data_IF_150508475822
#
_entry.id   IF_150508475822
#
_cell.length_a   1.000
_cell.length_b   1.000
_cell.length_c   1.000
_cell.angle_alpha   90.00
_cell.angle_beta   90.00
_cell.angle_gamma   90.00
#
_symmetry.space_group_name_H-M   'P 1'
#
loop_
_entity.id
_entity.type
_entity.pdbx_description
1 polymer ?
#
# COMPACT_ATOMS: atom_id res chain seq x y z
N UNK A 1 16.69 -8.46 -53.16
CA UNK A 1 15.13 -8.36 -52.19
C UNK A 1 16.19 -8.77 -51.18
N UNK A 2 16.13 -7.27 -50.33
CA UNK A 2 16.66 -7.31 -48.86
C UNK A 2 15.68 -6.76 -47.91
N UNK A 3 15.53 -7.58 -46.71
CA UNK A 3 15.04 -6.96 -46.05
C UNK A 3 15.70 -6.65 -44.85
N UNK A 4 15.32 -5.17 -44.66
CA UNK A 4 16.05 -4.54 -43.52
C UNK A 4 15.16 -4.95 -42.11
N UNK A 5 15.93 -5.42 -41.40
CA UNK A 5 14.90 -5.38 -39.81
C UNK A 5 15.56 -4.18 -38.96
N UNK A 6 14.64 -3.40 -38.46
CA UNK A 6 14.46 -2.44 -37.62
C UNK A 6 14.27 -3.00 -36.15
N UNK A 7 15.53 -2.81 -35.58
CA UNK A 7 15.67 -2.93 -34.20
C UNK A 7 14.95 -1.54 -33.16
N UNK A 8 14.33 -1.56 -33.17
CA UNK A 8 13.56 -0.33 -32.10
C UNK A 8 13.04 -0.83 -30.94
N UNK A 9 13.85 -1.59 -30.09
CA UNK A 9 13.95 -1.22 -28.58
C UNK A 9 14.51 -0.05 -27.66
N UNK A 10 13.74 0.65 -27.66
CA UNK A 10 13.44 1.73 -26.97
C UNK A 10 13.28 1.54 -25.53
N UNK A 11 13.80 1.42 -24.51
CA UNK A 11 12.93 1.40 -23.30
C UNK A 11 11.64 2.23 -22.84
N UNK A 12 10.76 2.28 -22.45
CA UNK A 12 9.31 2.67 -22.44
C UNK A 12 9.82 3.38 -20.88
N UNK A 13 9.91 4.70 -21.04
CA UNK A 13 10.24 5.94 -19.59
C UNK A 13 8.90 5.70 -19.13
N UNK A 14 9.20 5.69 -17.60
CA UNK A 14 8.50 5.12 -16.30
C UNK A 14 7.54 6.28 -16.32
N UNK A 15 7.56 7.23 -17.37
CA UNK A 15 6.30 8.09 -17.70
C UNK A 15 5.18 7.93 -18.03
N UNK A 16 4.49 6.59 -18.41
CA UNK A 16 3.79 6.25 -19.46
C UNK A 16 2.62 5.50 -18.65
N UNK A 17 2.94 4.72 -17.11
CA UNK A 17 2.29 3.91 -16.43
C UNK A 17 1.27 4.53 -14.84
N UNK A 18 1.66 5.86 -15.16
CA UNK A 18 0.84 6.75 -14.01
C UNK A 18 0.14 7.98 -14.99
N UNK A 19 -1.26 8.12 -14.75
CA UNK A 19 -2.06 9.29 -15.16
C UNK A 19 -1.51 10.67 -14.52
N UNK A 20 -1.03 11.00 -15.76
CA UNK A 20 -0.44 12.73 -15.19
C UNK A 20 -0.99 13.32 -14.89
N UNK A 21 -1.69 14.40 -14.01
CA UNK A 21 -2.11 15.46 -13.98
C UNK A 21 -1.24 16.60 -13.74
N UNK A 22 -1.20 17.47 -15.17
CA UNK A 22 -0.77 18.29 -14.79
C UNK A 22 0.70 18.90 -15.58
N UNK A 23 0.60 18.76 -16.76
CA UNK A 23 1.86 19.05 -17.66
C UNK A 23 2.20 20.53 -17.54
N UNK A 24 2.76 20.93 -16.93
CA UNK A 24 3.94 22.35 -17.56
C UNK A 24 5.31 21.75 -18.15
N UNK A 25 5.40 22.17 -19.26
CA UNK A 25 6.39 22.49 -19.94
C UNK A 25 7.67 23.14 -19.58
N UNK A 26 8.41 22.80 -18.84
CA UNK A 26 10.30 23.46 -18.77
C UNK A 26 11.01 23.54 -17.94
N UNK A 27 11.90 22.34 -18.28
CA UNK A 27 13.16 22.24 -17.36
C UNK A 27 13.26 21.55 -16.10
N UNK A 28 12.34 21.01 -15.66
CA UNK A 28 12.12 21.04 -14.08
C UNK A 28 12.01 19.17 -13.73
N UNK A 29 12.90 18.73 -13.14
CA UNK A 29 12.76 17.20 -12.80
C UNK A 29 11.56 16.63 -12.40
N UNK A 30 10.56 15.59 -12.71
CA UNK A 30 9.46 15.47 -12.14
C UNK A 30 9.64 14.50 -11.37
N UNK A 31 8.97 15.02 -9.99
CA UNK A 31 8.74 14.80 -8.72
C UNK A 31 7.68 14.03 -8.72
N UNK A 32 7.21 13.07 -8.28
CA UNK A 32 5.69 12.34 -8.15
C UNK A 32 5.47 12.77 -6.87
N UNK A 33 4.12 13.66 -6.81
CA UNK A 33 3.89 14.55 -5.92
C UNK A 33 2.44 13.41 -5.85
N UNK A 34 2.04 12.80 -4.96
CA UNK A 34 0.50 12.70 -4.66
C UNK A 34 0.17 13.66 -3.58
N UNK A 35 -0.35 14.39 -4.24
CA UNK A 35 -1.31 16.11 -3.56
C UNK A 35 -2.38 15.62 -3.43
N UNK A 36 -2.96 15.96 -2.31
CA UNK A 36 -4.31 16.41 -1.91
C UNK A 36 -4.73 17.70 -2.83
N UNK A 37 -5.22 17.05 -3.76
CA UNK A 37 -6.27 18.61 -4.59
C UNK A 37 -7.62 18.64 -3.70
N UNK A 38 -7.71 19.75 -3.26
CA UNK A 38 -8.67 20.44 -2.57
C UNK A 38 -8.16 21.65 -1.17
N UNK A 39 -7.33 22.83 -2.15
CA UNK A 39 -7.85 23.81 -0.86
C UNK A 39 -8.44 24.80 -1.40
N UNK A 40 -9.46 24.42 -1.81
CA UNK A 40 -10.79 25.76 -2.15
C UNK A 40 -12.04 25.43 -2.08
N UNK A 41 -12.47 25.52 -0.54
CA UNK A 41 -13.69 25.67 -0.10
C UNK A 41 -14.87 24.85 -0.72
N UNK A 42 -15.40 23.84 0.35
CA UNK A 42 -16.81 23.17 0.06
C UNK A 42 -16.58 22.75 1.72
N UNK A 43 -17.65 23.53 2.55
CA UNK A 43 -17.98 23.34 3.50
C UNK A 43 -18.60 21.75 4.18
N UNK A 44 -17.63 20.64 4.77
CA UNK A 44 -18.22 19.26 5.22
C UNK A 44 -18.67 19.81 6.51
N UNK A 45 -19.80 19.01 6.92
CA UNK A 45 -20.27 18.94 8.16
C UNK A 45 -19.12 18.37 9.13
N UNK A 46 -19.03 19.81 10.49
CA UNK A 46 -17.78 19.51 11.69
C UNK A 46 -18.52 18.79 12.84
N UNK A 47 -18.03 17.49 13.04
CA UNK A 47 -18.20 16.68 14.22
C UNK A 47 -17.16 16.91 15.17
N UNK A 48 -17.90 17.58 16.27
CA UNK A 48 -17.12 18.03 17.85
C UNK A 48 -15.79 19.13 18.01
N UNK A 49 -16.26 20.40 18.27
CA UNK A 49 -15.55 21.29 18.88
C UNK A 49 -14.65 21.06 20.16
N UNK A 50 -13.74 20.86 20.60
CA UNK A 50 -13.26 21.19 21.69
C UNK A 50 -11.62 22.04 20.93
N UNK A 51 -11.70 23.24 22.13
CA UNK A 51 -10.44 24.25 22.05
C UNK A 51 -8.94 23.56 21.48
N UNK A 52 -9.16 23.57 20.59
CA UNK A 52 -7.35 23.82 19.27
C UNK A 52 -7.35 22.98 18.28
N UNK A 53 -7.27 23.65 17.46
CA UNK A 53 -7.80 23.33 15.84
C UNK A 53 -7.02 21.94 15.50
N UNK A 54 -6.56 21.05 16.16
CA UNK A 54 -5.76 19.68 16.22
C UNK A 54 -6.49 18.35 15.93
N UNK A 55 -6.72 17.53 15.17
CA UNK A 55 -7.54 16.51 15.77
C UNK A 55 -6.21 15.43 15.88
N UNK A 56 -6.50 15.25 17.23
CA UNK A 56 -4.79 14.08 17.72
C UNK A 56 -5.38 12.89 17.26
N UNK A 57 -5.05 12.55 16.18
CA UNK A 57 -4.82 11.21 15.38
C UNK A 57 -4.25 10.49 16.50
N UNK A 58 -4.86 8.83 16.86
CA UNK A 58 -4.29 8.20 17.78
C UNK A 58 -3.13 7.65 17.49
N UNK A 59 -2.40 7.45 18.37
CA UNK A 59 -0.54 6.80 18.28
C UNK A 59 -0.46 5.50 19.10
N UNK A 60 0.23 4.84 18.37
CA UNK A 60 0.45 3.56 19.64
C UNK A 60 1.61 2.91 19.18
N UNK A 61 2.53 3.17 20.69
CA UNK A 61 3.94 2.51 20.43
C UNK A 61 4.04 0.77 19.99
N UNK A 62 4.81 0.39 19.09
CA UNK A 62 4.30 -0.64 18.74
C UNK A 62 6.06 -0.99 18.03
N UNK A 63 6.60 -2.12 18.55
CA UNK A 63 7.79 -2.56 17.98
C UNK A 63 8.64 -1.47 17.59
N UNK A 64 9.37 -0.53 18.95
CA UNK A 64 10.37 0.87 19.21
C UNK A 64 9.49 1.59 17.96
N UNK A 65 8.93 1.86 17.12
CA UNK A 65 8.20 2.72 16.82
C UNK A 65 7.01 3.07 17.40
N UNK A 66 6.62 5.11 16.67
CA UNK A 66 5.33 4.89 17.10
C UNK A 66 4.62 4.91 15.88
N UNK A 67 3.31 4.44 15.87
CA UNK A 67 2.44 3.85 14.61
C UNK A 67 1.17 4.97 14.72
N UNK A 68 1.00 5.73 13.43
CA UNK A 68 -0.37 6.48 13.48
C UNK A 68 -1.32 5.94 12.90
N UNK A 69 -2.40 5.83 13.56
CA UNK A 69 -3.78 5.07 13.09
C UNK A 69 -5.01 5.66 13.30
N UNK A 70 -6.44 5.63 12.58
CA UNK A 70 -7.44 5.93 13.22
C UNK A 70 -8.11 4.73 13.04
N UNK A 71 -9.45 4.41 13.80
CA UNK A 71 -10.95 3.15 14.14
C UNK A 71 -11.84 3.80 13.54
N UNK A 72 -12.15 3.42 12.59
CA UNK A 72 -13.69 4.04 11.99
C UNK A 72 -14.33 3.13 12.32
N UNK A 73 -15.94 3.13 12.73
CA UNK A 73 -17.13 2.72 12.97
C UNK A 73 -17.14 2.03 14.78
N UNK A 74 -18.32 1.74 15.54
CA UNK A 74 -18.07 2.15 17.09
C UNK A 74 -18.11 0.46 16.94
N UNK A 75 -18.90 -0.53 16.39
CA UNK A 75 -18.88 -1.25 16.14
C UNK A 75 -18.91 -2.60 15.21
N UNK A 76 -18.96 -3.85 15.52
CA UNK A 76 -18.68 -4.70 14.33
C UNK A 76 -17.43 -5.42 14.17
N UNK A 77 -17.30 -6.52 13.44
CA UNK A 77 -15.97 -7.01 12.86
C UNK A 77 -14.67 -6.32 12.49
N UNK A 78 -13.91 -6.37 13.03
CA UNK A 78 -12.85 -5.83 12.66
C UNK A 78 -11.63 -5.79 10.86
N UNK A 79 -11.63 -5.21 10.42
CA UNK A 79 -10.78 -4.89 8.80
C UNK A 79 -10.02 -3.88 9.26
N UNK A 80 -8.99 -4.53 8.80
CA UNK A 80 -7.13 -3.46 8.75
C UNK A 80 -6.99 -3.53 7.26
N UNK A 81 -7.16 -2.18 6.73
CA UNK A 81 -7.02 -1.52 5.75
C UNK A 81 -5.26 -1.01 5.54
N UNK A 82 -4.96 -1.69 4.63
CA UNK A 82 -3.01 -0.93 4.15
C UNK A 82 -3.27 -0.36 2.80
N UNK A 83 -2.53 0.74 2.82
CA UNK A 83 -2.85 1.66 1.91
C UNK A 83 -1.58 0.91 0.74
N UNK A 84 -1.83 1.29 -0.77
CA UNK A 84 -0.29 1.00 -1.76
C UNK A 84 0.33 1.70 -1.54
N UNK A 85 1.49 1.56 -2.05
CA UNK A 85 3.07 1.79 -2.41
C UNK A 85 3.58 2.37 -0.80
N UNK A 86 4.39 3.10 -0.63
CA UNK A 86 5.07 4.06 0.47
C UNK A 86 3.43 5.51 0.92
N UNK A 87 2.24 5.13 0.34
CA UNK A 87 1.04 6.29 0.92
C UNK A 87 0.45 5.82 2.60
N UNK A 88 0.06 6.87 2.77
CA UNK A 88 -0.40 7.06 4.36
C UNK A 88 -1.94 6.54 4.34
N UNK A 89 -3.10 6.38 5.49
CA UNK A 89 -4.26 5.85 5.59
C UNK A 89 -5.08 6.70 5.09
N UNK A 90 -4.42 8.03 4.41
CA UNK A 90 -5.61 8.79 3.54
C UNK A 90 -6.15 7.90 2.45
N UNK A 91 -5.05 7.22 1.67
CA UNK A 91 -5.35 6.43 0.50
C UNK A 91 -6.39 5.14 0.71
N UNK A 92 -6.71 4.70 1.70
CA UNK A 92 -7.66 3.51 1.86
C UNK A 92 -8.76 4.48 2.77
N UNK A 93 -9.01 5.95 3.18
CA UNK A 93 -9.66 6.08 4.26
C UNK A 93 -11.35 6.17 3.95
N UNK A 94 -11.22 6.30 2.30
CA UNK A 94 -12.34 6.14 1.39
C UNK A 94 -13.51 4.95 1.51
N UNK A 95 -12.70 3.99 1.20
CA UNK A 95 -12.74 2.44 1.09
C UNK A 95 -13.13 2.38 2.80
N UNK A 96 -12.26 2.54 3.41
CA UNK A 96 -12.42 2.48 5.24
C UNK A 96 -13.94 3.40 5.65
N UNK A 97 -14.46 4.55 5.10
CA UNK A 97 -15.27 4.58 5.80
C UNK A 97 -16.82 4.26 4.99
N UNK A 98 -16.60 3.72 4.00
CA UNK A 98 -17.43 2.75 2.94
C UNK A 98 -17.80 1.84 3.93
N UNK A 99 -16.84 0.85 4.12
CA UNK A 99 -17.10 -0.30 5.09
C UNK A 99 -17.78 -0.05 6.44
N UNK A 100 -17.11 0.89 7.04
CA UNK A 100 -17.93 1.68 8.41
C UNK A 100 -19.12 1.22 8.18
N UNK A 101 -19.92 2.00 7.27
CA UNK A 101 -20.93 2.04 6.76
C UNK A 101 -22.13 0.81 7.18
N UNK A 102 -21.56 -0.33 6.49
CA UNK A 102 -22.44 -1.69 6.40
C UNK A 102 -22.07 -2.26 7.95
N UNK A 103 -20.96 -2.05 8.80
CA UNK A 103 -21.25 -2.28 10.67
C UNK A 103 -19.90 -2.65 11.10
N UNK A 104 -18.50 -2.52 10.30
CA UNK A 104 -17.48 -3.23 10.54
C UNK A 104 -16.64 -1.68 11.43
N UNK A 105 -16.00 -2.16 12.18
CA UNK A 105 -14.70 -1.16 12.54
C UNK A 105 -13.74 -1.46 11.86
N UNK A 106 -12.97 -0.56 11.04
CA UNK A 106 -12.09 -0.02 10.04
C UNK A 106 -10.29 0.26 10.99
N UNK A 107 -9.86 -0.23 11.09
CA UNK A 107 -8.27 0.09 11.17
C UNK A 107 -8.02 0.70 10.13
N UNK A 108 -7.47 2.00 9.77
CA UNK A 108 -6.79 2.60 9.17
C UNK A 108 -4.87 3.17 9.36
N UNK A 109 -4.11 2.76 8.89
CA UNK A 109 -2.65 3.06 9.74
C UNK A 109 -1.74 3.06 8.70
N UNK A 110 -0.71 4.11 9.30
CA UNK A 110 0.40 4.62 8.68
C UNK A 110 1.45 3.54 9.12
N UNK A 111 1.85 2.28 7.86
CA UNK A 111 2.69 1.79 8.02
C UNK A 111 4.13 2.55 8.58
N UNK A 112 5.42 2.02 9.53
CA UNK A 112 6.39 2.16 10.25
C UNK A 112 7.42 3.47 8.25
N UNK A 113 8.05 4.19 8.49
CA UNK A 113 8.88 4.76 7.54
C UNK A 113 7.71 5.53 6.78
N UNK A 114 6.19 5.51 6.82
CA UNK A 114 4.92 5.98 6.08
C UNK A 114 4.16 6.89 6.89
N UNK A 115 3.57 8.19 6.14
CA UNK A 115 2.49 8.46 6.69
C UNK A 115 3.10 9.50 7.68
N UNK A 116 2.53 9.93 8.68
CA UNK A 116 2.72 10.32 9.71
C UNK A 116 3.50 9.23 11.28
N UNK A 117 3.75 8.41 10.81
CA UNK A 117 4.45 6.95 11.86
C UNK A 117 5.87 7.78 11.35
N UNK A 118 6.38 7.19 12.54
CA UNK A 118 8.13 7.17 13.13
C UNK A 118 9.17 6.25 11.79
N UNK A 119 9.88 6.89 11.28
CA UNK A 119 11.07 6.68 10.75
C UNK A 119 11.95 5.74 11.35
N UNK A 120 12.38 4.35 11.15
CA UNK A 120 12.92 3.21 12.04
C UNK A 120 13.66 2.55 10.44
N UNK A 121 14.97 2.61 10.03
CA UNK A 121 15.73 2.66 9.24
C UNK A 121 16.98 1.18 9.81
N UNK A 122 16.00 0.07 10.43
CA UNK A 122 16.69 -1.29 10.50
C UNK A 122 15.93 -2.50 10.80
N UNK A 123 17.14 -3.48 11.09
CA UNK A 123 16.30 -5.34 10.73
C UNK A 123 17.26 -6.08 10.34
N UNK A 124 16.96 -7.06 10.55
CA UNK A 124 17.68 -8.48 10.47
C UNK A 124 16.59 -8.95 8.75
N UNK A 125 15.07 -8.88 8.80
CA UNK A 125 14.01 -9.30 7.70
C UNK A 125 13.81 -8.00 6.56
N UNK A 126 13.26 -8.56 5.63
CA UNK A 126 12.57 -7.34 5.34
C UNK A 126 11.52 -6.15 5.39
N UNK A 127 11.77 -4.70 5.15
CA UNK A 127 10.56 -4.38 5.58
C UNK A 127 9.21 -4.46 5.46
N UNK A 128 8.72 -5.45 4.61
CA UNK A 128 7.50 -5.92 4.14
C UNK A 128 7.14 -6.80 5.01
N UNK A 129 8.10 -7.50 5.62
CA UNK A 129 7.84 -8.52 7.03
C UNK A 129 7.80 -7.75 8.50
N UNK A 130 8.56 -6.90 8.18
CA UNK A 130 8.37 -6.07 9.83
C UNK A 130 7.42 -5.27 9.30
N UNK A 131 6.50 -4.35 8.54
CA UNK A 131 5.38 -3.87 8.35
C UNK A 131 4.44 -4.81 8.71
N UNK A 132 4.36 -6.43 8.20
CA UNK A 132 3.72 -7.30 8.56
C UNK A 132 3.45 -7.30 10.65
N UNK A 133 4.41 -7.41 11.14
CA UNK A 133 4.73 -7.95 12.47
C UNK A 133 3.93 -6.50 13.45
N UNK A 134 4.35 -5.77 12.83
CA UNK A 134 4.20 -4.37 13.64
C UNK A 134 2.20 -4.41 13.62
N UNK A 135 1.63 -4.42 12.32
CA UNK A 135 0.49 -4.26 12.09
C UNK A 135 -0.37 -5.43 12.99
N UNK A 136 0.40 -6.58 13.05
CA UNK A 136 -0.35 -7.72 14.07
C UNK A 136 -0.06 -7.44 15.71
N UNK A 137 1.22 -6.66 15.94
CA UNK A 137 1.77 -6.56 17.72
C UNK A 137 0.65 -5.15 17.75
N UNK A 138 0.05 -4.05 16.52
CA UNK A 138 -0.84 -3.29 16.39
C UNK A 138 -2.61 -3.82 16.65
N UNK A 139 -2.67 -4.51 16.13
CA UNK A 139 -3.87 -5.44 16.48
C UNK A 139 -3.91 -6.03 17.65
N UNK A 140 -3.30 -6.85 18.38
CA UNK A 140 -3.21 -7.22 19.23
C UNK A 140 -3.26 -5.67 20.45
N UNK A 141 -2.56 -4.67 20.45
CA UNK A 141 -2.99 -3.73 21.08
C UNK A 141 -4.19 -3.40 21.25
N UNK A 142 -4.97 -3.37 20.17
CA UNK A 142 -6.04 -2.84 19.86
C UNK A 142 -7.21 -3.87 20.62
N UNK A 143 -6.51 -5.64 20.94
CA UNK A 143 -7.76 -6.27 20.83
C UNK A 143 -8.88 -6.30 19.91
N UNK A 144 -7.85 -6.71 18.19
CA UNK A 144 -8.70 -6.39 17.80
C UNK A 144 -8.20 -7.73 16.26
N UNK A 145 -8.08 -8.65 16.58
CA UNK A 145 -8.03 -9.89 16.22
C UNK A 145 -8.80 -10.98 16.56
N UNK A 146 -9.55 -12.01 16.04
CA UNK A 146 -8.78 -12.34 14.13
C UNK A 146 -9.69 -10.81 13.29
N UNK A 147 -8.85 -10.10 12.77
CA UNK A 147 -9.28 -9.19 11.44
C UNK A 147 -9.55 -10.13 9.81
N UNK A 148 -10.32 -9.45 8.86
CA UNK A 148 -10.11 -9.16 7.46
C UNK A 148 -8.97 -8.37 7.35
N UNK A 149 -8.33 -8.73 6.60
CA UNK A 149 -7.09 -8.18 6.37
C UNK A 149 -7.23 -7.45 4.94
N UNK A 150 -7.04 -6.10 4.88
CA UNK A 150 -7.68 -5.85 3.45
C UNK A 150 -6.21 -4.84 2.59
N UNK A 151 -5.94 -4.51 1.78
CA UNK A 151 -4.62 -4.01 1.01
C UNK A 151 -5.20 -3.80 -0.87
N UNK A 152 -4.26 -2.82 -0.88
CA UNK A 152 -3.83 -2.87 -2.53
C UNK A 152 -2.69 -2.59 -2.44
N UNK A 153 -1.83 -3.56 -3.60
CA UNK A 153 -0.67 -2.87 -4.28
C UNK A 153 0.32 -3.91 -3.17
N UNK A 154 0.88 -2.46 -2.17
CA UNK A 154 1.91 -3.11 -1.26
C UNK A 154 1.04 -3.33 -0.10
N UNK A 155 -0.27 -2.96 0.24
CA UNK A 155 -0.94 -2.84 1.06
C UNK A 155 -1.20 -4.92 1.14
N UNK A 156 -1.84 -5.21 -0.62
CA UNK A 156 -2.38 -6.76 -0.88
C UNK A 156 -1.00 -7.77 -0.32
N UNK A 157 -0.17 -7.29 -0.78
CA UNK A 157 1.24 -7.55 0.19
C UNK A 157 1.46 -8.13 1.34
N UNK A 158 0.75 -7.49 2.45
CA UNK A 158 1.21 -7.22 3.76
C UNK A 158 -0.10 -7.68 3.79
N UNK A 159 -1.01 -8.12 3.53
CA UNK A 159 -2.27 -8.79 4.58
C UNK A 159 -1.97 -10.05 3.71
N UNK A 160 -1.24 -10.59 2.97
CA UNK A 160 -0.92 -12.03 2.74
C UNK A 160 0.09 -11.92 3.88
N UNK A 161 1.40 -11.12 3.81
CA UNK A 161 2.72 -12.02 4.86
C UNK A 161 1.81 -11.54 5.85
N UNK A 162 0.54 -11.12 7.07
CA UNK A 162 0.30 -10.98 7.87
C UNK A 162 -0.56 -12.67 8.36
N UNK A 163 -1.32 -12.68 6.77
CA UNK A 163 -1.75 -14.40 6.77
C UNK A 163 -1.03 -15.46 7.48
N UNK A 164 0.20 -15.22 6.61
CA UNK A 164 1.27 -16.40 6.34
C UNK A 164 2.23 -16.55 7.86
N UNK A 165 2.46 -15.08 8.69
CA UNK A 165 3.31 -15.31 9.54
C UNK A 165 2.32 -15.18 11.15
N UNK A 166 1.19 -14.86 10.84
CA UNK A 166 0.44 -14.48 12.11
C UNK A 166 -1.13 -15.09 11.53
N UNK A 167 -1.18 -16.49 11.23
CA UNK A 167 -2.24 -16.78 10.68
C UNK A 167 -4.20 -16.67 11.40
N UNK A 168 -3.62 -16.98 13.02
CA UNK A 168 -4.48 -17.01 14.07
C UNK A 168 -5.41 -15.65 14.09
N UNK A 169 -4.12 -14.55 13.48
CA UNK A 169 -4.64 -13.01 13.22
C UNK A 169 -5.56 -12.62 12.23
N UNK A 170 -5.61 -13.94 11.29
CA UNK A 170 -6.68 -12.92 10.06
C UNK A 170 -7.40 -14.26 9.76
N UNK A 171 -8.72 -13.73 9.38
CA UNK A 171 -9.79 -14.63 9.06
C UNK A 171 -10.39 -14.79 7.36
N UNK A 172 -10.09 -13.70 7.13
CA UNK A 172 -10.62 -13.21 5.36
C UNK A 172 -9.49 -12.10 4.99
N UNK A 173 -9.62 -11.92 3.88
CA UNK A 173 -8.93 -11.06 2.79
C UNK A 173 -9.45 -10.43 1.45
N UNK A 174 -9.18 -8.96 1.62
CA UNK A 174 -9.79 -8.16 0.83
C UNK A 174 -8.34 -7.68 0.11
N UNK A 175 -8.17 -7.94 -1.01
CA UNK A 175 -6.71 -8.06 -2.17
C UNK A 175 -7.36 -7.71 -3.27
N UNK A 176 -6.21 -6.12 -3.56
CA UNK A 176 -6.64 -5.64 -5.08
C UNK A 176 -5.30 -4.99 -5.89
N UNK A 177 -5.05 -4.99 -6.98
CA UNK A 177 -4.03 -5.19 -7.28
C UNK A 177 -2.83 -5.47 -7.09
N UNK A 178 -2.49 -6.77 -7.31
CA UNK A 178 -2.02 -7.39 -6.63
C UNK A 178 -0.34 -7.73 -7.79
N UNK A 179 0.81 -7.00 -6.90
CA UNK A 179 1.93 -6.90 -7.23
C UNK A 179 2.78 -8.07 -7.76
N UNK A 180 3.94 -7.90 -8.39
CA UNK A 180 4.75 -9.00 -9.15
C UNK A 180 5.79 -8.75 -9.58
N UNK A 181 6.33 -10.02 -10.50
CA UNK A 181 6.99 -9.52 -11.75
C UNK A 181 8.48 -8.87 -11.94
N UNK A 182 9.23 -9.24 -13.12
CA UNK A 182 10.14 -8.66 -13.27
C UNK A 182 9.67 -7.01 -13.13
N UNK A 183 9.23 -6.48 -14.02
CA UNK A 183 8.96 -5.00 -14.22
C UNK A 183 8.71 -4.28 -13.04
N UNK A 184 7.67 -4.73 -12.23
CA UNK A 184 7.15 -4.40 -11.09
C UNK A 184 8.43 -4.49 -9.75
N UNK A 185 9.25 -5.58 -9.74
CA UNK A 185 10.17 -5.70 -8.52
C UNK A 185 11.13 -5.27 -9.22
N UNK A 186 11.54 -4.47 -10.02
CA UNK A 186 12.81 -3.80 -10.16
C UNK A 186 12.44 -2.30 -10.13
N UNK A 187 11.09 -1.79 -10.64
CA UNK A 187 10.79 -0.22 -10.19
C UNK A 187 10.71 0.00 -9.06
N UNK A 188 10.15 -1.06 -8.54
CA UNK A 188 9.54 -0.79 -6.89
C UNK A 188 10.82 -0.83 -5.88
N UNK A 189 11.90 -1.99 -6.48
CA UNK A 189 13.39 -1.84 -5.71
C UNK A 189 13.85 -0.20 -5.91
N UNK A 190 13.84 -0.04 -6.82
CA UNK A 190 14.83 1.45 -7.02
C UNK A 190 13.99 2.50 -5.97
N UNK A 191 12.20 2.43 -6.49
CA UNK A 191 11.82 3.34 -6.12
C UNK A 191 11.10 3.55 -4.50
N UNK A 192 11.88 2.00 -3.90
CA UNK A 192 11.46 2.28 -2.21
C UNK A 192 13.20 1.98 -1.65
N UNK A 193 13.79 2.15 -2.59
CA UNK A 193 15.33 1.95 -1.61
C UNK A 193 16.36 2.85 -2.59
N UNK A 194 16.74 2.19 -3.75
CA UNK A 194 17.43 2.81 -4.53
C UNK A 194 17.61 3.98 -4.20
N UNK A 195 17.18 5.23 -4.93
CA UNK A 195 17.13 6.15 -4.81
C UNK A 195 17.49 7.28 -3.33
N UNK A 196 16.82 6.15 -2.20
CA UNK A 196 17.64 6.81 -1.29
C UNK A 196 19.31 6.15 -0.77
N UNK A 197 19.70 5.04 -1.69
CA UNK A 197 21.13 4.48 -1.48
C UNK A 197 21.88 5.81 -2.17
N UNK A 198 21.32 5.95 -3.53
CA UNK A 198 22.06 6.87 -3.84
C UNK A 198 22.00 8.37 -3.66
N UNK A 199 20.92 8.60 -2.77
CA UNK A 199 21.08 9.81 -2.12
C UNK A 199 22.15 9.55 -1.11
N UNK A 200 22.32 8.71 -0.18
CA UNK A 200 23.00 8.63 0.93
C UNK A 200 24.41 8.61 0.67
N UNK A 201 24.95 7.72 -0.59
CA UNK A 201 25.97 7.62 -1.13
C UNK A 201 26.74 9.07 -1.85
N UNK A 202 25.66 10.12 -2.16
CA UNK A 202 26.22 11.73 -2.88
C UNK A 202 26.11 12.33 -1.91
N UNK A 203 25.45 12.51 -0.86
CA UNK A 203 25.27 13.60 0.18
C UNK A 203 25.14 12.93 1.35
N UNK A 204 25.15 11.39 1.86
CA UNK A 204 25.22 11.66 3.26
C UNK A 204 23.68 11.54 3.86
N UNK A 205 23.34 11.54 5.00
CA UNK A 205 21.79 11.91 6.04
C UNK A 205 20.89 13.03 5.29
N UNK A 206 21.89 13.93 5.24
CA UNK A 206 21.30 15.09 4.96
C UNK A 206 20.64 15.30 3.43
N UNK A 207 21.29 14.32 2.67
CA UNK A 207 21.19 14.51 1.28
C UNK A 207 19.45 13.41 1.11
N UNK A 208 19.37 12.73 1.82
CA UNK A 208 18.51 11.51 2.16
C UNK A 208 17.29 12.31 2.68
N UNK A 209 17.40 13.09 3.76
CA UNK A 209 16.10 14.08 4.11
C UNK A 209 15.97 14.86 3.15
N UNK A 210 16.81 15.59 2.60
CA UNK A 210 16.18 16.19 1.72
C UNK A 210 15.41 15.69 0.14
N UNK A 211 15.46 14.66 0.15
CA UNK A 211 14.70 13.79 -1.01
C UNK A 211 12.97 13.95 -0.53
N UNK A 212 12.29 14.06 -1.72
CA UNK A 212 10.63 14.29 -1.44
C UNK A 212 9.97 13.84 -0.33
N UNK A 213 10.60 12.62 -0.76
CA UNK A 213 9.79 11.46 0.51
C UNK A 213 9.79 11.32 1.68
N UNK A 214 11.59 11.42 2.50
CA UNK A 214 11.78 11.65 3.76
C UNK A 214 11.69 13.31 4.21
N UNK A 215 11.28 14.19 3.69
CA UNK A 215 11.03 15.87 3.33
C UNK A 215 9.58 15.69 4.09
N UNK A 216 8.75 15.20 3.17
CA UNK A 216 7.51 14.84 3.85
C UNK A 216 7.04 14.30 4.87
N UNK A 217 8.14 12.73 5.22
CA UNK A 217 7.52 12.44 6.57
C UNK A 217 8.21 13.24 7.91
N UNK A 218 9.48 14.10 7.47
CA UNK A 218 10.18 14.94 8.38
C UNK A 218 8.90 15.92 8.81
N UNK A 219 7.95 16.48 7.67
CA UNK A 219 6.95 18.01 7.81
C UNK A 219 6.17 17.28 8.46
N UNK A 220 5.57 15.63 7.95
CA UNK A 220 4.58 14.77 9.46
C UNK A 220 4.67 14.69 10.43
N UNK A 221 6.01 14.41 11.07
CA UNK A 221 6.68 14.03 12.03
C UNK A 221 8.07 14.26 12.04
N UNK A 222 8.43 15.81 12.67
CA UNK A 222 9.81 16.12 12.97
C UNK A 222 10.73 15.60 13.76
N UNK A 223 10.29 14.84 14.52
CA UNK A 223 11.27 13.64 15.31
C UNK A 223 12.30 12.74 14.22
N UNK A 224 11.76 12.45 13.14
CA UNK A 224 12.40 11.56 12.52
C UNK A 224 13.29 12.66 11.53
N UNK A 225 13.48 13.97 11.66
CA UNK A 225 14.83 14.20 10.91
C UNK A 225 16.22 14.12 12.29
N UNK A 226 15.72 14.29 13.39
CA UNK A 226 16.90 13.96 14.21
C UNK A 226 17.54 12.42 13.71
N UNK A 227 16.62 11.67 14.56
CA UNK A 227 16.87 10.11 13.79
C UNK A 227 17.36 10.09 12.85
N UNK A 228 17.05 10.60 11.66
CA UNK A 228 17.75 10.16 10.27
C UNK A 228 19.33 10.70 10.44
N UNK A 229 19.24 12.02 11.21
CA UNK A 229 20.73 12.75 11.18
C UNK A 229 21.61 12.22 11.75
N UNK A 230 21.19 11.06 13.19
CA UNK A 230 22.32 10.23 13.88
C UNK A 230 22.26 8.93 13.56
N UNK A 231 21.97 8.62 12.25
CA UNK A 231 22.17 6.99 11.41
C UNK A 231 23.39 7.35 10.73
N UNK A 232 24.38 6.17 10.61
CA UNK A 232 25.32 5.79 9.90
C UNK A 232 24.60 5.67 8.42
N UNK A 233 25.88 6.97 7.80
CA UNK A 233 25.45 6.58 6.36
C UNK A 233 25.46 4.64 5.82
N UNK A 234 26.35 4.34 6.16
CA UNK A 234 26.83 2.59 6.08
C UNK A 234 25.95 1.72 6.29
N UNK A 235 25.65 2.08 7.68
CA UNK A 235 24.40 0.95 8.10
C UNK A 235 22.45 1.49 7.42
N UNK A 236 23.16 2.81 6.81
CA UNK A 236 21.68 3.03 6.56
C UNK A 236 21.92 2.45 4.90
N UNK A 237 22.76 2.77 4.14
CA UNK A 237 22.85 2.11 2.83
C UNK A 237 22.99 0.89 2.84
N UNK A 238 23.49 -0.13 3.59
CA UNK A 238 23.51 -1.72 3.85
C UNK A 238 22.02 -2.30 4.35
N UNK A 239 21.28 -1.72 5.02
CA UNK A 239 19.72 -1.77 5.43
C UNK A 239 18.67 -1.86 4.40
N UNK A 240 18.98 -0.41 3.60
CA UNK A 240 18.67 -0.45 2.01
C UNK A 240 18.47 -0.84 0.97
N UNK A 241 19.69 -1.69 0.52
CA UNK A 241 20.25 -2.53 0.09
C UNK A 241 19.71 -3.71 0.24
N UNK A 242 19.62 -4.30 1.63
CA UNK A 242 19.14 -5.34 2.07
C UNK A 242 17.38 -5.83 1.90
N UNK A 243 17.23 -4.44 1.93
CA UNK A 243 15.33 -4.76 1.74
C UNK A 243 15.23 -4.42 0.17
N UNK A 244 15.56 -3.49 -0.46
CA UNK A 244 15.51 -3.69 -2.05
C UNK A 244 16.43 -5.08 -2.58
N UNK A 245 17.27 -5.69 -2.01
CA UNK A 245 17.48 -7.18 -2.67
C UNK A 245 16.30 -8.56 -2.62
N UNK A 246 15.13 -8.00 -1.35
CA UNK A 246 14.28 -9.10 -1.42
C UNK A 246 13.57 -8.30 -2.46
N UNK A 247 13.33 -7.64 -2.97
CA UNK A 247 12.20 -7.30 -3.95
C UNK A 247 12.64 -7.71 -5.62
N UNK A 248 13.88 -7.97 -5.87
CA UNK A 248 14.86 -7.99 -7.01
C UNK A 248 14.69 -9.70 -6.98
N UNK A 249 14.93 -9.71 -5.75
CA UNK A 249 15.09 -11.53 -5.54
C UNK A 249 13.62 -12.20 -5.58
N UNK A 250 12.52 -11.21 -5.28
CA UNK A 250 11.16 -11.40 -5.48
C UNK A 250 10.41 -11.37 -6.89
N UNK A 251 11.63 -10.92 -7.55
CA UNK A 251 11.03 -10.71 -9.20
C UNK A 251 10.17 -12.11 -9.60
N UNK A 252 10.50 -13.53 -9.09
CA UNK A 252 10.18 -14.48 -9.39
C UNK A 252 8.73 -14.91 -9.26
N UNK A 253 8.83 -14.43 -8.22
CA UNK A 253 7.05 -15.07 -6.81
C UNK A 253 6.61 -14.87 -7.51
N UNK A 254 5.28 -15.49 -7.39
CA UNK A 254 3.65 -14.94 -7.53
C UNK A 254 3.00 -13.62 -6.75
N UNK A 255 3.86 -13.64 -5.63
CA UNK A 255 3.64 -12.02 -5.35
C UNK A 255 4.77 -11.89 -4.30
N UNK A 256 5.63 -10.94 -4.47
CA UNK A 256 7.00 -10.60 -3.24
C UNK A 256 7.00 -10.82 -2.29
N UNK A 257 7.87 -12.08 -1.63
CA UNK A 257 7.86 -12.04 -0.15
C UNK A 257 7.17 -13.64 0.24
N UNK A 258 6.57 -13.95 -1.11
CA UNK A 258 5.54 -15.24 -1.01
C UNK A 258 5.72 -16.10 -1.74
N UNK A 259 6.26 -17.64 -1.87
CA UNK A 259 6.28 -18.25 -2.88
C UNK A 259 4.61 -19.18 -2.90
N UNK A 260 4.52 -19.79 -4.25
CA UNK A 260 3.37 -20.78 -4.52
C UNK A 260 2.98 -21.98 -3.23
N UNK A 261 4.12 -22.30 -2.62
CA UNK A 261 3.40 -23.01 -1.67
C UNK A 261 3.32 -22.19 -0.44
N UNK A 262 3.76 -21.27 -0.20
CA UNK A 262 2.78 -20.27 0.77
C UNK A 262 1.51 -19.54 0.92
N UNK A 263 1.52 -19.57 -0.39
CA UNK A 263 0.52 -19.01 -0.88
C UNK A 263 -0.45 -19.83 -0.58
N UNK A 264 -0.75 -20.84 -1.15
CA UNK A 264 -1.54 -22.49 -1.09
C UNK A 264 -1.49 -22.63 0.11
N UNK A 265 -0.84 -22.70 1.37
CA UNK A 265 -1.13 -22.61 2.38
C UNK A 265 -2.11 -21.90 3.17
N UNK A 266 -2.91 -20.64 2.66
CA UNK A 266 -3.50 -19.98 3.23
C UNK A 266 -5.23 -20.20 2.61
N UNK A 267 -5.60 -21.31 3.83
CA UNK A 267 -7.12 -21.49 3.55
C UNK A 267 -7.72 -20.31 4.76
N UNK A 268 -8.14 -19.16 3.45
CA UNK A 268 -8.81 -18.13 3.91
C UNK A 268 -9.75 -18.07 3.51
N UNK A 269 -11.33 -17.38 3.17
CA UNK A 269 -12.16 -16.48 2.84
C UNK A 269 -11.40 -15.40 1.71
N UNK A 270 -11.34 -15.55 0.80
CA UNK A 270 -10.52 -13.92 -0.13
C UNK A 270 -11.06 -13.51 -1.33
N UNK A 271 -11.62 -12.28 -1.19
CA UNK A 271 -11.64 -11.66 -2.42
C UNK A 271 -10.62 -11.05 -3.42
N UNK A 272 -10.24 -11.48 -4.29
CA UNK A 272 -9.01 -10.65 -5.25
C UNK A 272 -9.83 -9.74 -6.59
N UNK A 273 -9.54 -8.82 -6.59
CA UNK A 273 -9.50 -7.75 -7.30
C UNK A 273 -8.28 -7.42 -8.31
N UNK A 274 -8.05 -7.67 -9.45
CA UNK A 274 -6.40 -7.75 -10.11
C UNK A 274 -6.91 -6.52 -10.50
N UNK A 275 -5.59 -5.89 -10.85
CA UNK A 275 -4.82 -4.46 -11.67
C UNK A 275 -5.24 -4.91 -13.17
N UNK A 276 -4.57 -4.09 -13.51
CA UNK A 276 -4.96 -4.28 -15.36
C UNK A 276 -3.66 -3.03 -15.95
N UNK A 277 -2.74 -2.77 -15.02
CA UNK A 277 -0.80 -1.78 -15.51
C UNK A 277 -0.11 -2.72 -15.47
N UNK A 278 0.78 -2.16 -15.66
CA UNK A 278 2.27 -2.99 -15.70
C UNK A 278 3.31 -3.62 -14.70
N UNK A 279 2.46 -2.74 -13.43
CA UNK A 279 3.25 -3.02 -11.90
C UNK A 279 1.88 -4.02 -11.41
N UNK A 280 0.56 -4.06 -11.71
CA UNK A 280 -0.19 -4.40 -11.02
C UNK A 280 -1.16 -5.47 -12.49
N UNK A 281 -0.34 -6.40 -13.76
CA UNK A 281 -0.99 -6.51 -14.39
C UNK A 281 -1.89 -8.16 -14.18
N UNK A 282 -3.07 -7.95 -14.74
CA UNK A 282 -4.60 -9.08 -13.84
C UNK A 282 -3.95 -10.20 -14.12
N UNK A 283 -2.89 -10.47 -14.80
CA UNK A 283 -2.97 -12.46 -14.70
C UNK A 283 -2.18 -12.58 -13.56
N UNK A 284 -1.44 -11.41 -12.98
CA UNK A 284 -0.95 -12.25 -11.46
C UNK A 284 -2.02 -12.10 -10.16
N UNK A 285 -3.15 -11.56 -10.11
CA UNK A 285 -4.22 -11.15 -9.64
C UNK A 285 -5.00 -13.07 -10.06
N UNK A 286 -5.26 -13.16 -11.29
CA UNK A 286 -5.29 -14.35 -11.72
C UNK A 286 -4.65 -15.82 -11.00
N UNK A 287 -3.19 -15.78 -11.38
CA UNK A 287 -2.55 -16.28 -10.78
C UNK A 287 -2.54 -16.48 -9.61
N UNK A 288 -2.92 -15.36 -8.42
CA UNK A 288 -3.21 -15.49 -7.01
C UNK A 288 -4.69 -16.31 -6.59
N UNK A 289 -5.66 -15.96 -7.43
CA UNK A 289 -6.85 -16.67 -7.51
C UNK A 289 -6.64 -18.19 -7.45
N UNK A 290 -5.28 -19.39 -8.28
CA UNK A 290 -5.46 -20.20 -8.05
C UNK A 290 -4.97 -20.96 -7.34
N UNK A 291 -3.68 -20.37 -6.56
CA UNK A 291 -3.07 -20.66 -5.30
C UNK A 291 -3.75 -20.58 -3.85
N UNK A 292 -4.87 -19.54 -4.12
CA UNK A 292 -5.85 -19.51 -2.73
C UNK A 292 -7.16 -20.24 -2.79
N UNK A 293 -7.08 -21.65 -2.15
CA UNK A 293 -8.34 -22.34 -2.51
C UNK A 293 -9.35 -22.43 -2.00
N UNK A 294 -9.91 -21.21 -1.15
CA UNK A 294 -11.02 -20.34 -0.75
C UNK A 294 -11.68 -18.66 -1.39
N UNK A 295 -11.04 -18.40 -2.68
CA UNK A 295 -10.69 -17.29 -3.20
C UNK A 295 -11.32 -17.19 -4.16
N UNK A 296 -11.99 -15.78 -4.77
CA UNK A 296 -12.98 -15.39 -5.85
C UNK A 296 -12.06 -13.92 -6.25
N UNK A 297 -12.10 -14.01 -7.52
CA UNK A 297 -11.78 -13.18 -8.33
C UNK A 297 -13.23 -12.56 -9.05
N UNK A 298 -13.11 -10.67 -8.40
CA UNK A 298 -13.81 -9.94 -9.30
C UNK A 298 -13.08 -8.78 -10.11
N UNK A 299 -14.04 -8.59 -10.73
CA UNK A 299 -13.23 -7.20 -11.80
C UNK A 299 -14.30 -6.13 -11.40
N UNK A 300 -13.22 -4.65 -11.19
CA UNK A 300 -14.07 -3.89 -11.46
C UNK A 300 -14.31 -2.95 -12.58
N UNK A 301 -13.95 -3.80 -13.82
CA UNK A 301 -14.67 -2.99 -15.07
C UNK A 301 -14.38 -3.95 -16.04
N UNK A 302 -15.29 -4.44 -17.62
CA UNK A 302 -15.17 -5.05 -18.17
C UNK A 302 -14.30 -4.60 -19.48
N UNK A 303 -13.30 -5.44 -19.92
CA UNK A 303 -12.25 -4.94 -20.98
C UNK A 303 -12.92 -3.80 -21.98
N UNK A 304 -14.16 -3.47 -22.06
CA UNK A 304 -15.05 -2.67 -23.33
C UNK A 304 -14.76 -1.32 -22.25
N UNK A 305 -15.02 -1.34 -21.07
CA UNK A 305 -15.61 0.09 -19.99
C UNK A 305 -13.63 0.24 -19.75
N UNK A 306 -12.74 -0.42 -19.65
CA UNK A 306 -11.73 -0.09 -19.79
C UNK A 306 -10.84 0.53 -21.31
N UNK A 307 -11.31 0.12 -22.13
CA UNK A 307 -10.86 0.61 -23.40
C UNK A 307 -11.50 1.89 -23.53
N UNK A 308 -12.50 2.11 -22.72
CA UNK A 308 -13.16 3.50 -22.57
C UNK A 308 -12.65 4.91 -21.83
N UNK A 309 -11.47 4.35 -20.65
CA UNK A 309 -11.09 5.03 -19.92
C UNK A 309 -9.89 6.09 -20.81
N UNK A 310 -9.32 5.78 -21.36
CA UNK A 310 -8.85 7.15 -22.12
C UNK A 310 -9.15 8.23 -22.19
N UNK A 311 -10.42 8.50 -22.40
CA UNK A 311 -10.99 10.01 -22.97
C UNK A 311 -11.67 10.21 -21.51
N UNK A 312 -11.97 9.53 -20.41
CA UNK A 312 -12.62 10.30 -19.38
C UNK A 312 -11.18 11.19 -18.26
N UNK A 313 -11.68 12.02 -17.43
CA UNK A 313 -11.41 12.68 -16.13
C UNK A 313 -10.69 11.91 -15.60
N UNK A 314 -9.26 11.21 -15.41
CA UNK A 314 -8.68 10.57 -14.51
C UNK A 314 -9.33 11.00 -12.95
N UNK A 315 -9.86 11.93 -12.19
CA UNK A 315 -10.15 11.96 -11.06
C UNK A 315 -11.73 11.57 -11.13
N UNK A 316 -12.59 11.60 -11.99
CA UNK A 316 -13.82 10.67 -11.95
C UNK A 316 -13.67 9.30 -12.34
N UNK A 317 -12.68 8.96 -12.94
CA UNK A 317 -12.25 7.47 -13.17
C UNK A 317 -11.85 6.93 -11.90
N UNK A 318 -10.81 8.09 -11.00
CA UNK A 318 -10.29 7.33 -9.95
C UNK A 318 -11.44 7.04 -8.47
N UNK A 319 -12.03 8.07 -8.68
CA UNK A 319 -13.56 8.33 -7.70
C UNK A 319 -14.83 6.82 -7.80
N UNK A 320 -14.74 6.50 -9.02
CA UNK A 320 -15.72 5.43 -9.60
C UNK A 320 -14.98 4.36 -9.57
N UNK A 321 -13.80 4.30 -9.76
CA UNK A 321 -13.14 2.73 -9.01
C UNK A 321 -12.96 3.29 -7.44
N UNK A 322 -13.04 3.59 -7.13
CA UNK A 322 -12.78 3.59 -5.23
C UNK A 322 -14.37 3.58 -4.95
N UNK A 323 -15.47 3.49 -5.37
CA UNK A 323 -16.78 3.15 -5.16
C UNK A 323 -17.35 2.06 -5.91
N UNK A 324 -16.78 1.49 -6.97
CA UNK A 324 -16.31 -0.29 -7.39
C UNK A 324 -16.18 -1.12 -6.97
N UNK A 325 -14.96 -0.39 -6.03
CA UNK A 325 -14.18 -1.60 -5.16
C UNK A 325 -15.01 -2.10 -3.86
N UNK A 326 -15.49 -0.69 -2.89
CA UNK A 326 -16.18 -0.93 -2.20
C UNK A 326 -17.50 -1.59 -2.26
N UNK A 327 -17.78 -1.83 -3.23
CA UNK A 327 -19.39 -2.44 -3.72
C UNK A 327 -19.02 -3.77 -3.96
N UNK A 328 -18.02 -4.11 -4.38
CA UNK A 328 -17.29 -5.27 -4.34
C UNK A 328 -16.80 -5.94 -3.19
N UNK A 329 -16.32 -5.64 -2.43
CA UNK A 329 -16.12 -5.76 -0.69
C UNK A 329 -17.15 -6.28 -0.17
N UNK A 330 -18.25 -4.80 0.03
CA UNK A 330 -19.07 -5.09 0.58
C UNK A 330 -20.17 -6.49 0.05
N UNK A 331 -20.32 -6.54 -1.17
CA UNK A 331 -20.97 -7.51 -1.53
C UNK A 331 -20.33 -8.84 -1.24
N UNK A 332 -18.93 -8.72 -1.45
CA UNK A 332 -18.37 -10.32 -1.29
C UNK A 332 -18.31 -10.79 1.04
N UNK A 333 -18.35 -9.76 1.31
CA UNK A 333 -18.89 -9.73 2.90
C UNK A 333 -20.09 -10.33 3.26
N UNK A 334 -20.76 -10.03 2.56
CA UNK A 334 -22.67 -10.00 2.60
C UNK A 334 -22.66 -11.41 2.35
N UNK A 335 -21.95 -12.09 1.27
CA UNK A 335 -22.03 -13.51 0.42
C UNK A 335 -20.87 -14.49 1.43
N UNK A 336 -20.45 -14.05 2.37
CA UNK A 336 -19.50 -14.73 3.39
C UNK A 336 -19.58 -14.11 5.09
N UNK A 337 -20.78 -14.35 5.52
CA UNK A 337 -21.32 -14.14 7.01
C UNK A 337 -20.42 -15.00 8.13
N UNK A 338 -19.94 -16.34 7.72
CA UNK A 338 -18.74 -16.51 8.91
C UNK A 338 -17.66 -15.39 8.95
N UNK A 339 -17.25 -14.33 8.11
CA UNK A 339 -16.50 -13.40 8.50
C UNK A 339 -16.95 -12.42 9.68
N UNK A 340 -18.12 -12.56 9.44
CA UNK A 340 -18.63 -11.60 10.89
C UNK A 340 -18.84 -12.24 12.09
N UNK A 341 -18.37 -13.16 12.05
CA UNK A 341 -18.95 -14.35 13.47
C UNK A 341 -17.78 -14.31 14.53
N UNK A 342 -18.15 -13.52 15.94
CA UNK A 342 -17.30 -12.98 16.85
C UNK A 342 -16.83 -13.73 17.51
N UNK A 343 -17.70 -14.93 17.75
CA UNK A 343 -17.89 -15.90 19.17
C UNK A 343 -16.71 -16.95 18.74
N UNK A 344 -15.22 -17.11 17.77
CA UNK A 344 -14.13 -17.62 17.97
C UNK A 344 -12.48 -16.61 18.05
#
# INVERSE_FOLDING_TARGET
MSYRTTDDNEPLSVDQCIPADGVRRRGQRLSVHWHNADRRGTSTPRYGNTDSGRIDIPQAAINGVTLNYEVVGEEGPWIVLTPGGRGDLEGVRYLGNRLAKEGYRILLHDRRNCGASDVLIEGKISEQEIWADDVYALLEQLEATPVIAGGGSAGCRLSLLLALRHPDAVRGLLLWWVTGGDVASTQLAHAYYGQFIEAAENGGMDAVCQTDYFEARIESNPRNRAYLMDLDTNEFINTMASWQDFFIQGAQLPVIGASEKDLESIDLPACIVPGNDAVHPQSRGEHLNRLLSQSEIRYIRTDHELAELADRNPIDVMRETGQRLGDIFVKFLAENPELDDYSR
#
